data_IF_115951519006
#
_entry.id   IF_115951519006
#
_cell.length_a   1.000
_cell.length_b   1.000
_cell.length_c   1.000
_cell.angle_alpha   90.00
_cell.angle_beta   90.00
_cell.angle_gamma   90.00
#
_symmetry.space_group_name_H-M   'P 1'
#
loop_
_entity.id
_entity.type
_entity.pdbx_description
1 polymer ?
#
# COMPACT_ATOMS: atom_id res chain seq x y z
N UNK A 1 -19.08 6.50 11.32
CA UNK A 1 -17.36 6.31 10.30
C UNK A 1 -16.77 7.87 11.14
N UNK A 2 -15.73 7.21 11.23
CA UNK A 2 -14.33 8.30 11.41
C UNK A 2 -14.09 9.53 10.86
N UNK A 3 -14.92 10.50 10.59
CA UNK A 3 -15.37 11.45 9.60
C UNK A 3 -13.81 11.49 8.34
N UNK A 4 -12.70 12.01 8.94
CA UNK A 4 -11.35 11.70 8.64
C UNK A 4 -10.73 10.26 7.90
N UNK A 5 -11.07 8.97 8.08
CA UNK A 5 -10.73 7.71 7.67
C UNK A 5 -11.87 7.39 7.30
N UNK A 6 -13.29 7.43 6.74
CA UNK A 6 -14.09 6.73 6.01
C UNK A 6 -14.45 5.54 6.56
N UNK A 7 -14.16 5.06 7.76
CA UNK A 7 -14.27 3.72 8.34
C UNK A 7 -15.25 3.43 9.47
N UNK A 8 -15.82 2.93 9.47
CA UNK A 8 -17.08 2.33 9.85
C UNK A 8 -16.26 1.82 11.71
N UNK A 9 -16.94 2.64 13.02
CA UNK A 9 -16.68 2.42 14.07
C UNK A 9 -16.49 0.99 14.53
N UNK A 10 -17.19 0.12 14.08
CA UNK A 10 -17.72 -1.37 14.75
C UNK A 10 -17.32 -2.30 14.08
N UNK A 11 -16.48 -2.08 13.15
CA UNK A 11 -16.39 -3.20 11.91
C UNK A 11 -15.28 -3.13 10.92
N UNK A 12 -13.98 -4.31 11.22
CA UNK A 12 -13.40 -4.19 10.25
C UNK A 12 -13.49 -5.18 9.23
N UNK A 13 -13.50 -4.78 8.51
CA UNK A 13 -13.74 -4.96 6.70
C UNK A 13 -12.41 -6.48 6.43
N UNK A 14 -11.54 -5.49 5.79
CA UNK A 14 -10.42 -6.20 5.86
C UNK A 14 -9.18 -4.69 5.28
N UNK A 15 -8.15 -4.92 5.33
CA UNK A 15 -6.17 -4.23 5.28
C UNK A 15 -6.12 -4.23 4.06
N UNK A 16 -5.83 -3.93 3.22
CA UNK A 16 -4.95 -3.73 2.06
C UNK A 16 -3.46 -2.51 2.60
N UNK A 17 -2.32 -3.52 2.48
CA UNK A 17 -1.31 -2.17 3.12
C UNK A 17 -0.22 -2.23 1.98
N UNK A 18 -0.14 -1.38 1.58
CA UNK A 18 1.17 -1.28 0.46
C UNK A 18 2.19 -0.71 0.34
N UNK A 19 3.47 -1.29 -0.04
CA UNK A 19 4.64 -0.91 0.47
C UNK A 19 4.96 -0.92 -1.19
N UNK A 20 5.29 0.74 -1.07
CA UNK A 20 5.76 0.90 -2.87
C UNK A 20 8.03 1.46 -2.36
N UNK A 21 8.27 0.29 -3.35
CA UNK A 21 9.99 0.49 -3.33
C UNK A 21 10.45 1.82 -4.36
N UNK A 22 10.74 3.01 -3.33
CA UNK A 22 11.39 4.18 -3.97
C UNK A 22 13.25 3.92 -4.25
N UNK A 23 13.43 2.93 -3.47
CA UNK A 23 15.26 2.95 -3.54
C UNK A 23 16.06 3.13 -4.36
N UNK A 24 15.29 2.64 -5.90
CA UNK A 24 15.97 2.83 -7.55
C UNK A 24 14.98 3.66 -7.95
N UNK A 25 15.15 4.30 -9.09
CA UNK A 25 14.56 5.04 -10.10
C UNK A 25 13.57 4.11 -10.82
N UNK A 26 12.58 4.46 -10.55
CA UNK A 26 11.31 4.07 -11.55
C UNK A 26 11.45 3.93 -12.80
N UNK A 27 11.20 3.25 -14.09
CA UNK A 27 10.97 3.33 -15.14
C UNK A 27 9.43 3.71 -15.75
N UNK A 28 9.05 4.52 -16.27
CA UNK A 28 7.81 4.89 -17.10
C UNK A 28 6.92 3.75 -16.75
N UNK A 29 7.43 2.72 -17.73
CA UNK A 29 6.33 1.63 -17.43
C UNK A 29 6.28 1.14 -16.24
N UNK A 30 6.58 0.65 -15.07
CA UNK A 30 6.68 0.43 -13.93
C UNK A 30 5.52 1.56 -12.84
N UNK A 31 6.14 3.21 -13.18
CA UNK A 31 5.21 4.15 -12.57
C UNK A 31 3.83 3.49 -13.36
N UNK A 32 3.73 3.93 -14.35
CA UNK A 32 2.38 3.62 -15.28
C UNK A 32 1.62 2.26 -14.54
N UNK A 33 2.26 1.09 -14.57
CA UNK A 33 1.85 -0.01 -13.79
C UNK A 33 1.22 0.21 -12.47
N UNK A 34 2.24 0.73 -11.63
CA UNK A 34 1.91 1.34 -9.95
C UNK A 34 0.46 2.11 -10.10
N UNK A 35 0.38 2.91 -10.57
CA UNK A 35 -0.51 4.46 -10.93
C UNK A 35 -2.00 3.13 -11.56
N UNK A 36 -2.29 2.42 -12.70
CA UNK A 36 -2.82 2.19 -12.91
C UNK A 36 -3.04 0.59 -12.22
N UNK A 37 -2.78 0.49 -11.00
CA UNK A 37 -2.74 -0.64 -10.36
C UNK A 37 -3.46 -0.34 -9.01
N UNK A 38 -2.31 0.18 -8.29
CA UNK A 38 -2.36 0.42 -7.07
C UNK A 38 -3.45 1.87 -6.91
N UNK A 39 -3.42 2.66 -7.36
CA UNK A 39 -4.38 4.04 -7.23
C UNK A 39 -5.74 3.97 -8.02
N UNK A 40 -6.16 4.75 -8.09
CA UNK A 40 -7.38 5.20 -8.74
C UNK A 40 -8.70 4.23 -8.80
N UNK A 41 -9.39 4.15 -10.20
CA UNK A 41 -10.40 3.70 -10.13
C UNK A 41 -10.21 2.23 -10.58
N UNK A 42 -9.19 1.69 -10.55
CA UNK A 42 -8.82 -0.02 -10.56
C UNK A 42 -9.14 -0.70 -9.13
N UNK A 43 -8.28 0.42 -7.68
CA UNK A 43 -8.37 0.08 -6.67
C UNK A 43 -10.28 -0.15 -6.38
N UNK A 44 -10.61 0.90 -6.23
CA UNK A 44 -12.35 1.34 -6.43
C UNK A 44 -12.84 -0.09 -7.02
N UNK A 45 -12.33 -0.53 -7.84
CA UNK A 45 -13.14 -1.37 -8.44
C UNK A 45 -12.44 -3.29 -7.57
N UNK A 46 -11.99 -3.20 -7.12
CA UNK A 46 -10.96 -4.72 -6.63
C UNK A 46 -11.13 -4.31 -4.92
N UNK A 47 -11.35 -3.49 -4.67
CA UNK A 47 -11.12 -3.34 -3.19
C UNK A 47 -12.62 -3.13 -2.59
N UNK A 48 -13.20 -3.74 -1.49
CA UNK A 48 -14.57 -3.58 -0.91
C UNK A 48 -14.84 -2.48 -0.25
N UNK A 49 -16.07 -2.22 -0.74
CA UNK A 49 -16.59 -1.09 0.35
C UNK A 49 -15.92 -0.99 1.67
N UNK A 50 -15.21 -0.34 2.46
CA UNK A 50 -15.21 -0.35 3.83
C UNK A 50 -13.75 -0.81 3.98
N UNK A 51 -13.44 -1.56 3.10
CA UNK A 51 -11.65 -1.99 3.05
C UNK A 51 -10.91 -0.76 3.80
N UNK A 52 -10.01 -1.12 4.70
CA UNK A 52 -8.55 -0.41 4.90
C UNK A 52 -7.70 -0.10 3.88
N UNK A 53 -7.29 0.73 3.53
CA UNK A 53 -5.89 1.01 2.79
C UNK A 53 -5.13 1.82 3.06
N UNK A 54 -3.82 1.29 3.10
CA UNK A 54 -2.62 2.16 3.45
C UNK A 54 -1.56 2.16 3.05
N UNK A 55 -0.51 3.09 2.77
CA UNK A 55 0.61 3.39 1.61
C UNK A 55 1.51 3.55 2.90
N UNK A 56 2.32 3.17 2.58
CA UNK A 56 4.32 3.77 2.81
C UNK A 56 5.01 3.33 1.75
N UNK A 57 6.21 4.14 1.55
CA UNK A 57 7.51 4.14 1.15
C UNK A 57 8.57 3.44 1.26
N UNK A 58 8.83 2.67 0.95
CA UNK A 58 10.52 2.09 1.31
C UNK A 58 11.54 2.95 0.41
N UNK A 59 12.34 3.50 1.13
CA UNK A 59 13.27 4.52 1.05
C UNK A 59 14.20 4.51 1.91
N UNK A 60 15.37 5.68 1.62
CA UNK A 60 16.80 5.08 2.85
C UNK A 60 16.58 5.51 4.30
N UNK A 61 15.68 5.91 4.58
CA UNK A 61 15.18 6.48 6.17
C UNK A 61 14.82 5.62 6.96
N UNK A 62 15.34 5.34 8.41
CA UNK A 62 15.23 4.70 9.44
C UNK A 62 13.60 4.35 9.27
N UNK A 63 13.56 3.27 9.09
CA UNK A 63 12.36 1.98 9.26
C UNK A 63 11.43 2.93 10.62
N UNK A 64 11.86 2.89 11.52
CA UNK A 64 11.63 3.32 12.73
C UNK A 64 10.18 4.98 12.91
N UNK A 65 11.09 5.39 12.46
CA UNK A 65 10.44 7.04 11.76
C UNK A 65 9.88 7.09 10.91
N UNK A 66 9.49 6.05 9.73
CA UNK A 66 8.47 6.30 8.68
C UNK A 66 6.89 5.92 9.59
N UNK A 67 6.32 6.60 8.63
CA UNK A 67 5.17 7.05 8.59
C UNK A 67 4.20 6.99 7.67
N UNK A 68 2.66 6.00 8.07
CA UNK A 68 1.91 5.82 7.30
C UNK A 68 1.16 6.63 6.50
N UNK A 69 1.98 6.82 5.40
CA UNK A 69 1.69 8.33 3.95
C UNK A 69 -0.16 8.19 4.39
N UNK A 70 -0.34 7.20 4.31
CA UNK A 70 -2.28 7.59 3.77
C UNK A 70 -2.47 6.31 4.46
N UNK A 71 -3.96 6.59 5.21
CA UNK A 71 -4.70 5.07 5.81
C UNK A 71 -6.21 5.83 5.49
N UNK A 72 -7.11 5.01 5.13
CA UNK A 72 -8.29 5.53 4.86
C UNK A 72 -9.03 3.55 4.37
N UNK A 73 -10.40 4.03 4.60
CA UNK A 73 -11.00 3.22 4.33
C UNK A 73 -12.17 3.63 2.72
N UNK A 74 -12.06 2.36 2.04
CA UNK A 74 -12.98 2.88 0.56
C UNK A 74 -14.09 3.17 1.09
N UNK A 75 -14.57 4.45 0.26
CA UNK A 75 -16.13 4.77 0.79
C UNK A 75 -16.99 3.70 -0.39
N UNK A 76 -18.04 3.97 -0.09
CA UNK A 76 -19.07 3.26 -1.26
C UNK A 76 -19.31 4.46 -2.08
N UNK A 77 -19.27 4.21 -3.39
CA UNK A 77 -20.03 4.68 -4.81
C UNK A 77 -20.95 4.91 -5.04
N UNK A 78 -21.85 4.55 -4.05
CA UNK A 78 -22.93 4.36 -4.36
C UNK A 78 -23.98 4.08 -5.89
N UNK A 79 -23.15 3.26 -6.50
CA UNK A 79 -23.39 3.37 -8.05
C UNK A 79 -23.65 1.82 -7.99
N UNK A 80 -24.87 1.48 -7.74
CA UNK A 80 -24.85 0.11 -7.65
C UNK A 80 -25.05 -0.68 -9.05
N UNK A 81 -25.37 0.14 -9.98
CA UNK A 81 -24.54 -0.02 -11.73
C UNK A 81 -23.26 -0.66 -11.84
N UNK A 82 -22.29 -0.04 -11.43
CA UNK A 82 -21.13 -0.16 -11.75
C UNK A 82 -20.60 -1.27 -10.36
N UNK A 83 -20.87 -1.12 -9.72
CA UNK A 83 -20.54 -2.18 -8.41
C UNK A 83 -22.10 -2.81 -7.42
N UNK A 84 -22.28 -3.71 -8.05
CA UNK A 84 -23.92 -4.59 -7.53
C UNK A 84 -23.67 -5.49 -6.33
N UNK A 85 -22.27 -5.68 -5.96
CA UNK A 85 -22.43 -5.86 -4.54
C UNK A 85 -22.42 -4.61 -3.38
N UNK A 86 -22.53 -3.67 -3.64
CA UNK A 86 -22.61 -2.36 -3.02
C UNK A 86 -23.98 -2.43 -2.30
N UNK A 87 -24.63 -2.90 -1.43
CA UNK A 87 -25.92 -2.84 -0.29
C UNK A 87 -25.87 -1.27 0.05
N UNK A 88 -26.85 -0.39 -0.38
CA UNK A 88 -27.15 0.55 0.88
C UNK A 88 -28.08 0.24 1.23
N UNK A 89 -28.14 0.65 3.06
CA UNK A 89 -28.53 0.75 3.60
C UNK A 89 -29.59 1.83 3.99
N UNK A 90 -30.61 2.23 2.69
CA UNK A 90 -31.39 3.37 2.64
C UNK A 90 -31.90 3.88 4.22
N UNK A 91 -32.32 2.92 4.91
CA UNK A 91 -32.50 3.74 6.59
C UNK A 91 -31.22 4.74 7.41
N UNK A 92 -30.10 4.25 6.94
CA UNK A 92 -28.87 4.59 7.76
C UNK A 92 -27.94 5.59 7.25
N UNK A 93 -27.85 5.38 5.44
CA UNK A 93 -26.87 6.09 4.94
C UNK A 93 -27.93 6.85 3.42
N UNK A 94 -28.46 7.76 3.68
CA UNK A 94 -28.63 8.81 2.61
C UNK A 94 -28.13 8.59 1.51
N UNK A 95 -28.31 8.39 0.46
CA UNK A 95 -27.66 8.45 -1.01
C UNK A 95 -26.80 9.52 -1.04
N UNK A 96 -27.13 10.84 -0.82
CA UNK A 96 -26.47 11.92 -1.03
C UNK A 96 -25.12 12.06 -0.17
N UNK A 97 -25.75 11.35 1.07
CA UNK A 97 -24.05 11.21 2.11
C UNK A 97 -22.80 9.90 1.55
N UNK A 98 -23.41 9.11 0.50
CA UNK A 98 -22.93 8.29 -0.05
C UNK A 98 -22.05 8.74 -1.03
N UNK A 99 -22.86 9.88 -1.86
CA UNK A 99 -21.69 10.46 -3.27
C UNK A 99 -20.87 11.44 -2.61
N UNK A 100 -21.19 11.95 -1.25
CA UNK A 100 -19.68 13.44 -0.96
C UNK A 100 -18.96 12.38 -0.43
N UNK A 101 -18.96 11.32 0.17
CA UNK A 101 -17.97 10.47 1.08
C UNK A 101 -17.20 9.84 0.11
N UNK A 102 -17.88 9.53 -1.38
CA UNK A 102 -16.94 8.99 -1.91
C UNK A 102 -16.32 9.90 -2.61
N UNK A 103 -16.54 11.10 -2.98
CA UNK A 103 -15.73 12.54 -3.68
C UNK A 103 -14.89 12.72 -2.89
N UNK A 104 -15.59 13.21 -1.92
CA UNK A 104 -14.04 13.28 -0.73
C UNK A 104 -12.72 11.93 -0.76
N UNK A 105 -13.45 10.83 -0.79
CA UNK A 105 -12.14 9.97 -0.48
C UNK A 105 -11.46 9.74 -2.09
N UNK A 106 -12.34 9.90 -3.34
CA UNK A 106 -11.52 10.20 -4.57
C UNK A 106 -10.35 11.44 -4.78
N UNK A 107 -11.31 12.72 -4.05
CA UNK A 107 -10.15 13.51 -3.94
C UNK A 107 -8.91 13.08 -3.33
N UNK A 108 -9.35 13.07 -1.88
CA UNK A 108 -7.81 12.68 -1.07
C UNK A 108 -6.93 11.52 -1.61
N UNK A 109 -7.80 10.71 -2.27
CA UNK A 109 -7.12 9.58 -3.06
C UNK A 109 -5.95 9.81 -4.09
N UNK A 110 -6.92 11.05 -5.10
CA UNK A 110 -5.56 11.58 -6.10
C UNK A 110 -4.74 12.77 -6.04
N UNK A 111 -5.30 13.45 -4.87
CA UNK A 111 -3.94 14.16 -4.27
C UNK A 111 -2.76 13.42 -3.67
N UNK A 112 -3.39 12.35 -2.90
CA UNK A 112 -2.05 11.63 -1.88
C UNK A 112 -1.26 10.70 -3.19
N UNK A 113 -2.02 10.01 -4.33
CA UNK A 113 -1.59 9.79 -5.89
C UNK A 113 -0.32 10.82 -6.18
N UNK A 114 -0.40 11.81 -6.73
CA UNK A 114 0.23 13.01 -7.24
C UNK A 114 1.76 13.14 -5.94
N UNK A 115 1.01 13.58 -5.04
CA UNK A 115 2.10 13.52 -3.85
C UNK A 115 3.14 11.98 -3.34
N UNK A 116 2.97 11.33 -3.82
CA UNK A 116 3.32 9.93 -3.50
C UNK A 116 4.35 9.42 -4.54
N UNK A 117 3.85 9.76 -5.67
CA UNK A 117 4.32 9.62 -7.07
C UNK A 117 5.12 10.59 -7.71
N UNK A 118 5.51 11.67 -6.71
CA UNK A 118 6.46 13.44 -7.11
C UNK A 118 8.07 13.19 -7.11
N UNK A 119 8.41 11.85 -6.42
CA UNK A 119 9.70 11.53 -6.18
C UNK A 119 10.03 9.79 -6.70
N UNK A 120 9.28 9.58 -7.73
CA UNK A 120 9.78 8.46 -8.09
C UNK A 120 11.19 7.92 -8.89
N UNK A 121 12.03 9.02 -9.17
CA UNK A 121 13.46 9.45 -10.16
C UNK A 121 14.17 9.37 -8.89
N UNK A 122 14.01 9.58 -7.61
CA UNK A 122 15.21 9.29 -6.31
C UNK A 122 15.67 7.80 -6.34
N UNK A 123 17.33 7.89 -6.20
CA UNK A 123 18.28 7.51 -5.82
C UNK A 123 18.27 7.06 -4.17
N UNK A 124 18.12 5.94 -3.75
CA UNK A 124 18.59 5.75 -2.26
C UNK A 124 19.62 4.98 -2.30
N UNK A 125 20.65 5.27 -1.16
CA UNK A 125 21.56 4.51 -0.72
C UNK A 125 21.59 3.04 -0.07
N UNK A 126 20.01 2.88 0.32
CA UNK A 126 19.66 1.52 1.02
C UNK A 126 18.34 1.19 0.37
N UNK A 127 18.13 0.02 0.42
CA UNK A 127 16.90 -0.80 0.20
C UNK A 127 16.71 -1.74 1.06
N UNK A 128 15.80 -1.19 2.17
CA UNK A 128 15.45 -2.19 3.60
C UNK A 128 14.42 -2.89 3.68
N UNK A 129 14.12 -2.95 2.50
CA UNK A 129 12.41 -3.96 1.87
C UNK A 129 12.32 -4.98 3.34
N UNK A 130 13.22 -5.88 4.23
CA UNK A 130 12.46 -6.60 5.17
C UNK A 130 12.25 -5.89 6.27
N UNK A 131 13.21 -4.95 6.93
CA UNK A 131 12.80 -3.94 7.79
C UNK A 131 11.85 -3.45 7.57
N UNK A 132 11.04 -2.61 6.55
CA UNK A 132 9.78 -2.02 6.45
C UNK A 132 8.87 -3.17 6.43
N UNK A 133 9.03 -4.80 5.78
CA UNK A 133 7.85 -5.69 6.12
C UNK A 133 7.92 -6.16 7.38
N UNK A 134 8.83 -6.47 8.37
CA UNK A 134 8.74 -6.36 9.61
C UNK A 134 8.05 -5.38 10.01
N UNK A 135 8.58 -3.89 10.27
CA UNK A 135 7.47 -3.07 10.66
C UNK A 135 6.71 -3.09 10.65
N UNK A 136 5.95 -3.45 9.25
CA UNK A 136 4.05 -3.51 8.97
C UNK A 136 4.30 -4.76 9.51
N UNK A 137 4.61 -5.86 9.64
CA UNK A 137 3.66 -6.52 10.58
C UNK A 137 3.76 -7.05 11.82
N UNK A 138 4.59 -6.11 12.65
CA UNK A 138 5.03 -6.07 14.22
C UNK A 138 4.44 -4.86 14.77
N UNK A 139 4.48 -3.33 13.83
CA UNK A 139 4.18 -2.60 14.64
C UNK A 139 3.36 -2.26 15.10
N UNK A 140 2.29 -1.77 16.12
CA UNK A 140 0.97 -1.24 16.33
C UNK A 140 0.41 0.13 15.37
N UNK A 141 1.48 0.80 15.21
CA UNK A 141 1.06 1.62 13.68
C UNK A 141 0.75 1.08 12.84
N UNK A 142 0.68 0.05 12.28
CA UNK A 142 0.68 -0.29 10.96
C UNK A 142 -0.57 -0.92 10.95
N UNK A 143 -1.37 -0.65 11.80
CA UNK A 143 -2.75 -1.55 12.10
C UNK A 143 -2.99 -2.88 11.20
N UNK A 144 -1.82 -3.18 11.52
CA UNK A 144 -2.02 -4.18 10.28
C UNK A 144 -2.45 -5.87 10.65
N UNK A 145 -3.53 -6.07 11.97
CA UNK A 145 -3.45 -6.31 12.82
C UNK A 145 -4.65 -8.04 12.34
N UNK A 146 -4.66 -9.03 13.34
CA UNK A 146 -5.62 -9.96 12.81
C UNK A 146 -6.95 -10.17 13.27
N UNK A 147 -7.29 -8.93 13.49
CA UNK A 147 -8.42 -8.52 14.07
C UNK A 147 -9.20 -8.04 12.33
N UNK A 148 -9.01 -7.55 11.80
CA UNK A 148 -9.14 -7.53 9.94
C UNK A 148 -9.37 -8.93 9.39
N UNK A 149 -10.38 -9.82 8.85
CA UNK A 149 -10.39 -11.11 8.51
C UNK A 149 -10.00 -11.26 7.19
N UNK A 150 -9.94 -9.90 6.29
CA UNK A 150 -8.79 -10.19 5.31
C UNK A 150 -7.80 -9.44 5.19
N UNK A 151 -6.49 -9.89 5.24
CA UNK A 151 -5.34 -8.72 5.29
C UNK A 151 -4.40 -9.65 4.02
N UNK A 152 -4.40 -7.68 3.29
CA UNK A 152 -3.43 -8.12 2.24
C UNK A 152 -2.17 -7.18 2.25
N UNK A 153 -0.65 -7.89 1.76
CA UNK A 153 0.33 -7.05 1.64
C UNK A 153 0.98 -7.00 0.21
N UNK A 154 0.58 -5.65 -0.54
CA UNK A 154 0.77 -5.63 -1.73
C UNK A 154 2.86 -5.20 -1.41
N UNK A 155 3.30 -5.54 -2.34
CA UNK A 155 4.60 -4.97 -2.76
C UNK A 155 4.88 -4.64 -3.99
N UNK A 156 5.41 -3.60 -4.70
CA UNK A 156 5.98 -3.46 -6.06
C UNK A 156 7.31 -2.71 -5.52
N UNK A 157 8.19 -3.53 -5.62
CA UNK A 157 9.84 -3.57 -5.64
C UNK A 157 10.16 -4.52 -6.66
N UNK A 158 11.77 -4.14 -6.71
CA UNK A 158 12.54 -4.89 -7.67
C UNK A 158 12.77 -5.98 -6.27
N UNK A 159 12.73 -6.30 -5.45
CA UNK A 159 13.08 -6.95 -3.97
C UNK A 159 14.68 -7.23 -3.68
N UNK A 160 15.39 -6.15 -4.50
CA UNK A 160 16.80 -6.07 -4.29
C UNK A 160 17.56 -5.38 -2.82
N UNK A 161 16.99 -6.43 -2.00
CA UNK A 161 17.54 -5.42 -0.39
C UNK A 161 18.98 -5.18 -0.69
N UNK A 162 19.47 -3.83 0.20
CA UNK A 162 20.47 -3.33 0.44
C UNK A 162 20.85 -2.99 1.45
N UNK A 163 20.74 -4.05 2.66
CA UNK A 163 21.22 -2.91 4.08
C UNK A 163 22.47 -3.45 4.81
N UNK A 164 22.74 -3.32 6.27
CA UNK A 164 23.50 -3.39 6.72
C UNK A 164 24.25 -5.01 6.88
N UNK A 165 22.62 -5.73 7.48
CA UNK A 165 22.48 -7.15 7.72
C UNK A 165 22.37 -8.10 6.42
N UNK A 166 21.80 -7.22 5.56
CA UNK A 166 22.02 -8.06 4.40
C UNK A 166 22.00 -7.84 3.56
N UNK A 167 22.44 -7.32 2.11
CA UNK A 167 22.42 -7.38 0.70
C UNK A 167 22.90 -8.74 -0.41
N UNK A 168 21.68 -8.35 -1.17
CA UNK A 168 21.79 -9.09 -2.57
C UNK A 168 23.16 -8.63 -3.08
N UNK A 169 23.52 -7.34 -3.44
CA UNK A 169 24.48 -7.34 -4.06
C UNK A 169 25.94 -7.81 -3.77
N UNK A 170 26.14 -7.93 -2.46
CA UNK A 170 27.51 -8.83 -1.10
C UNK A 170 27.44 -9.60 -1.39
N UNK A 171 26.19 -10.56 -1.32
CA UNK A 171 25.67 -11.85 -0.59
C UNK A 171 25.88 -12.61 -2.21
N UNK A 172 25.16 -12.20 -3.28
CA UNK A 172 24.65 -12.50 -4.25
C UNK A 172 26.02 -11.69 -5.43
N UNK A 173 26.82 -12.27 -6.24
CA UNK A 173 27.87 -11.62 -6.59
C UNK A 173 27.29 -11.21 -8.08
N UNK A 174 26.22 -11.65 -8.85
CA UNK A 174 25.90 -11.51 -10.23
C UNK A 174 24.18 -11.78 -9.95
N UNK A 175 23.41 -11.45 -10.83
CA UNK A 175 21.94 -12.02 -11.24
C UNK A 175 21.78 -13.15 -11.41
N UNK A 176 22.99 -13.68 -12.19
CA UNK A 176 23.16 -15.54 -12.32
C UNK A 176 23.01 -15.98 -11.39
N UNK A 177 23.69 -15.36 -10.30
CA UNK A 177 24.22 -16.06 -8.97
C UNK A 177 22.58 -16.75 -8.21
N UNK A 178 21.66 -15.67 -8.04
CA UNK A 178 20.63 -15.46 -7.75
C UNK A 178 19.51 -16.71 -8.32
N UNK A 179 19.77 -17.28 -9.07
CA UNK A 179 19.05 -18.04 -9.72
C UNK A 179 19.58 -19.58 -9.42
N UNK A 180 20.69 -19.87 -8.89
CA UNK A 180 21.25 -20.53 -7.64
C UNK A 180 21.28 -20.69 -6.79
N UNK A 181 20.37 -21.64 -5.83
CA UNK A 181 19.73 -21.45 -4.73
C UNK A 181 21.12 -21.70 -3.50
N UNK A 182 22.34 -22.16 -4.01
CA UNK A 182 23.73 -22.84 -3.34
C UNK A 182 25.00 -21.56 -3.59
N UNK A 183 24.62 -20.64 -4.39
CA UNK A 183 25.75 -19.50 -4.20
C UNK A 183 25.89 -18.38 -3.49
N UNK A 184 24.57 -17.84 -2.99
CA UNK A 184 24.27 -16.65 -2.10
C UNK A 184 25.41 -17.19 -0.97
N UNK A 185 25.82 -16.61 0.19
CA UNK A 185 26.27 -16.68 1.30
C UNK A 185 25.42 -16.57 2.32
N UNK A 186 25.11 -17.64 3.23
CA UNK A 186 24.10 -18.35 4.01
C UNK A 186 24.04 -16.93 4.95
N UNK A 187 23.18 -16.29 5.65
CA UNK A 187 23.12 -15.42 6.85
C UNK A 187 23.75 -16.11 7.91
N UNK A 188 24.52 -15.38 8.49
CA UNK A 188 25.37 -15.85 9.82
C UNK A 188 24.63 -15.01 10.88
#
# INVERSE_FOLDING_TARGET
AEPEQFCPLNTKVGHTFFLVDFTSPLKKAQVDWITGRIFGDSLIKTIPPYHKISYMKIDDTKVQSQEILFTKCRAKTGNKSQFPGEKTNDKCEGHDRIIKLHDAFAFLSSKFEKEFMANYELEASKSLIFEYLFHVLREPVSDFTSEYPVRELVIASDLMQYGKRFSFYSHCKTNLELSKPNKCKSFE
#
